data_IF_065784940360
#
_entry.id   IF_065784940360
#
_cell.length_a   1.000
_cell.length_b   1.000
_cell.length_c   1.000
_cell.angle_alpha   90.00
_cell.angle_beta   90.00
_cell.angle_gamma   90.00
#
_symmetry.space_group_name_H-M   'P 1'
#
loop_
_entity.id
_entity.type
_entity.pdbx_description
1 polymer ?
#
# COMPACT_ATOMS: atom_id res chain seq x y z
N UNK A 1 -1.40 -16.13 -13.47
CA UNK A 1 -1.09 -14.96 -14.41
C UNK A 1 -2.66 -14.63 -14.74
N UNK A 2 -3.20 -15.46 -15.39
CA UNK A 2 -5.04 -15.49 -15.16
C UNK A 2 -5.85 -14.79 -14.44
N UNK A 3 -5.25 -14.88 -12.85
CA UNK A 3 -5.87 -14.59 -11.38
C UNK A 3 -5.49 -12.82 -11.40
N UNK A 4 -4.20 -12.58 -12.02
CA UNK A 4 -3.64 -11.34 -12.07
C UNK A 4 -4.85 -10.08 -12.74
N UNK A 5 -4.98 -11.10 -14.43
CA UNK A 5 -5.71 -10.32 -15.20
C UNK A 5 -7.44 -10.60 -14.65
N UNK A 6 -7.58 -11.14 -14.22
CA UNK A 6 -9.20 -10.72 -14.06
C UNK A 6 -9.98 -10.09 -13.04
N UNK A 7 -8.46 -10.53 -11.77
CA UNK A 7 -8.81 -9.22 -10.91
C UNK A 7 -8.15 -7.92 -11.30
N UNK A 8 -7.65 -7.46 -12.09
CA UNK A 8 -7.38 -6.11 -13.30
C UNK A 8 -8.42 -5.78 -13.48
N UNK A 9 -9.08 -6.83 -14.54
CA UNK A 9 -10.45 -6.43 -15.43
C UNK A 9 -11.62 -6.17 -14.13
N UNK A 10 -11.94 -7.00 -13.22
CA UNK A 10 -13.08 -6.73 -12.16
C UNK A 10 -12.53 -5.41 -11.51
N UNK A 11 -11.48 -4.99 -10.79
CA UNK A 11 -11.07 -3.56 -10.33
C UNK A 11 -11.57 -2.78 -11.66
N UNK A 12 -11.08 -2.54 -12.62
CA UNK A 12 -11.87 -1.69 -13.86
C UNK A 12 -12.79 -1.66 -14.26
N UNK A 13 -13.28 -2.47 -14.37
CA UNK A 13 -15.42 -2.55 -14.75
C UNK A 13 -15.46 -1.67 -13.05
N UNK A 14 -15.57 -2.09 -11.55
CA UNK A 14 -16.06 -1.64 -10.97
C UNK A 14 -15.78 -0.20 -10.31
N UNK A 15 -14.43 -0.14 -11.09
CA UNK A 15 -13.86 1.43 -10.52
C UNK A 15 -14.44 2.48 -11.49
N UNK A 16 -14.80 2.19 -13.06
CA UNK A 16 -15.87 2.90 -13.69
C UNK A 16 -17.30 2.88 -13.22
N UNK A 17 -18.01 1.66 -13.25
CA UNK A 17 -19.37 1.09 -12.28
C UNK A 17 -19.71 2.64 -10.95
N UNK A 18 -18.66 2.41 -10.31
CA UNK A 18 -18.74 2.93 -9.10
C UNK A 18 -18.01 4.38 -9.49
N UNK A 19 -18.18 5.20 -9.75
CA UNK A 19 -17.97 6.82 -9.26
C UNK A 19 -18.31 7.15 -8.51
N UNK A 20 -18.13 6.21 -7.16
CA UNK A 20 -18.49 6.97 -5.98
C UNK A 20 -17.48 8.05 -5.51
N UNK A 21 -17.74 8.87 -4.79
CA UNK A 21 -17.25 9.91 -3.84
C UNK A 21 -16.26 9.70 -2.82
N UNK A 22 -14.70 9.81 -3.05
CA UNK A 22 -13.88 9.41 -1.66
C UNK A 22 -14.75 9.72 -0.59
N UNK A 23 -14.01 8.69 0.46
CA UNK A 23 -14.06 9.32 1.61
C UNK A 23 -12.76 9.34 2.48
N UNK A 24 -12.20 10.54 2.53
CA UNK A 24 -10.89 10.95 2.77
C UNK A 24 -10.52 10.30 4.89
N UNK A 25 -11.85 10.23 5.47
CA UNK A 25 -11.67 9.23 6.61
C UNK A 25 -11.23 7.95 6.56
N UNK A 26 -11.75 7.55 5.18
CA UNK A 26 -11.27 5.88 5.31
C UNK A 26 -9.79 6.07 4.63
N UNK A 27 -9.11 5.34 4.96
CA UNK A 27 -7.49 4.58 5.20
C UNK A 27 -6.90 3.05 4.68
N UNK A 28 -6.83 2.71 3.83
CA UNK A 28 -6.61 1.35 3.08
C UNK A 28 -5.12 1.00 3.30
N UNK A 29 -4.67 0.05 3.70
CA UNK A 29 -3.47 -0.57 4.45
C UNK A 29 -3.29 -1.72 3.35
N UNK A 30 -2.00 -1.86 2.65
CA UNK A 30 -1.26 -3.14 1.91
C UNK A 30 -0.05 -3.47 1.83
N UNK A 31 0.13 -4.44 1.88
CA UNK A 31 1.55 -5.60 1.83
C UNK A 31 2.01 -6.34 0.79
N UNK A 32 2.26 -7.10 1.24
CA UNK A 32 2.68 -8.45 -0.17
C UNK A 32 2.01 -9.11 -0.59
N UNK A 33 1.46 -9.12 -1.63
CA UNK A 33 0.23 -10.07 -2.64
C UNK A 33 -0.73 -9.41 -1.66
N UNK A 34 -0.68 -8.61 -0.97
CA UNK A 34 -2.39 -8.30 0.17
C UNK A 34 -2.41 -9.75 1.01
N UNK A 35 -1.18 -10.41 1.39
CA UNK A 35 -1.66 -11.68 1.93
C UNK A 35 -1.27 -11.76 3.67
N UNK A 36 -0.28 -10.32 3.66
CA UNK A 36 1.16 -9.83 4.70
C UNK A 36 0.68 -9.10 5.56
N UNK A 37 0.79 -8.97 6.96
CA UNK A 37 0.75 -8.24 7.63
C UNK A 37 2.29 -7.52 8.52
N UNK A 38 2.99 -6.52 7.52
CA UNK A 38 4.28 -6.51 7.50
C UNK A 38 4.61 -4.97 7.42
N UNK A 39 6.28 -5.31 7.36
CA UNK A 39 7.09 -3.35 6.73
C UNK A 39 6.16 -2.64 7.35
N UNK A 40 6.14 -0.95 6.76
CA UNK A 40 5.86 -0.26 7.10
C UNK A 40 4.27 -0.13 7.36
N UNK A 41 4.03 -0.63 6.21
CA UNK A 41 1.83 -0.58 6.30
C UNK A 41 1.35 -1.21 7.77
N UNK A 42 2.01 -2.41 8.24
CA UNK A 42 2.03 -2.84 9.56
C UNK A 42 1.47 -1.84 10.14
N UNK A 43 2.93 -0.97 11.12
CA UNK A 43 3.21 -0.35 12.10
C UNK A 43 2.54 1.27 11.84
N UNK A 44 2.24 1.46 10.60
CA UNK A 44 1.58 2.52 10.26
C UNK A 44 -0.07 2.62 10.85
N UNK A 45 -0.57 1.60 10.14
CA UNK A 45 -1.84 1.02 10.48
C UNK A 45 -2.25 0.65 12.14
N UNK A 46 -1.13 0.48 13.01
CA UNK A 46 -1.10 0.11 14.31
C UNK A 46 -1.60 1.32 14.99
N UNK A 47 -0.41 2.19 14.78
CA UNK A 47 -0.37 4.01 15.17
C UNK A 47 -2.44 4.23 14.53
N UNK A 48 -2.40 4.33 13.83
CA UNK A 48 -3.56 4.96 13.17
C UNK A 48 -4.67 4.14 13.80
N UNK A 49 -4.72 3.02 13.96
CA UNK A 49 -5.58 1.80 14.95
C UNK A 49 -5.95 2.85 16.37
N UNK A 50 -4.54 2.90 16.97
CA UNK A 50 -4.53 3.25 18.22
C UNK A 50 -4.84 4.98 18.76
N UNK A 51 -4.10 5.37 17.43
CA UNK A 51 -4.16 7.04 18.07
C UNK A 51 -5.18 8.03 17.37
N UNK A 52 -5.28 7.78 15.84
CA UNK A 52 -6.40 8.28 14.85
C UNK A 52 -7.75 7.93 14.94
N UNK A 53 -8.55 8.52 15.84
CA UNK A 53 -10.08 7.60 16.13
C UNK A 53 -10.77 8.62 14.81
N UNK A 54 -10.78 9.55 14.60
CA UNK A 54 -11.33 10.22 13.31
C UNK A 54 -11.45 9.59 11.94
N UNK A 55 -10.17 8.38 12.10
CA UNK A 55 -10.03 7.79 10.78
C UNK A 55 -10.60 6.25 10.81
N UNK A 56 -10.73 5.61 9.61
CA UNK A 56 -11.47 4.35 9.43
C UNK A 56 -10.50 3.79 8.96
N UNK A 57 -9.49 2.86 9.41
CA UNK A 57 -8.50 2.29 9.08
C UNK A 57 -8.79 0.59 8.32
N UNK A 58 -8.63 0.34 6.89
CA UNK A 58 -8.79 -0.84 6.99
C UNK A 58 -7.20 -1.63 6.36
N UNK A 59 -6.90 -2.68 6.63
CA UNK A 59 -6.30 -3.57 6.35
C UNK A 59 -6.10 -4.68 4.91
N UNK A 60 -5.91 -4.77 3.87
CA UNK A 60 -6.44 -5.89 3.09
C UNK A 60 -5.94 -7.08 3.06
N UNK A 61 -5.97 -8.49 3.76
CA UNK A 61 -5.64 -9.36 3.84
C UNK A 61 -6.51 -10.77 3.16
N UNK A 62 -5.56 -10.82 1.81
CA UNK A 62 -6.91 -12.35 1.23
C UNK A 62 -6.40 -13.16 1.63
N UNK A 63 -5.26 -13.60 2.62
CA UNK A 63 -5.21 -15.18 3.16
C UNK A 63 -6.15 -15.28 3.86
N UNK A 64 -7.21 -16.12 4.01
CA UNK A 64 -8.28 -16.10 5.04
C UNK A 64 -7.57 -16.63 6.52
N UNK A 65 -6.55 -17.53 7.01
CA UNK A 65 -6.29 -17.41 8.08
C UNK A 65 -5.87 -17.12 8.62
N UNK A 66 -5.15 -15.90 7.93
CA UNK A 66 -4.18 -14.76 8.50
C UNK A 66 -5.06 -13.64 8.72
N UNK A 67 -5.89 -13.24 7.93
CA UNK A 67 -6.99 -12.52 8.01
C UNK A 67 -7.98 -12.99 9.37
N UNK A 68 -8.33 -13.86 10.00
CA UNK A 68 -8.82 -14.37 11.18
C UNK A 68 -7.90 -14.54 12.27
N UNK A 69 -6.80 -14.36 12.11
CA UNK A 69 -5.78 -14.66 13.45
C UNK A 69 -5.64 -12.63 13.34
N UNK A 70 -5.88 -12.03 12.44
CA UNK A 70 -5.56 -10.45 13.06
C UNK A 70 -6.86 -9.72 13.21
N UNK A 71 -8.00 -10.21 12.94
CA UNK A 71 -9.29 -10.07 13.54
C UNK A 71 -9.44 -10.74 14.80
N UNK A 72 -9.24 -11.26 15.34
CA UNK A 72 -8.81 -11.90 16.55
C UNK A 72 -8.27 -10.82 17.39
N UNK A 73 -6.94 -10.53 17.21
CA UNK A 73 -5.99 -9.73 17.60
C UNK A 73 -6.60 -8.39 17.43
N UNK A 74 -6.55 -7.56 17.15
CA UNK A 74 -6.91 -6.07 16.68
C UNK A 74 -8.39 -5.77 16.86
N UNK A 75 -9.14 -6.58 15.59
CA UNK A 75 -10.58 -6.45 15.74
C UNK A 75 -10.99 -7.16 14.83
N UNK A 76 -12.56 -7.24 14.66
CA UNK A 76 -13.28 -7.74 13.20
C UNK A 76 -13.37 -6.70 11.98
N UNK A 77 -13.49 -5.75 12.43
CA UNK A 77 -13.97 -4.60 11.40
C UNK A 77 -12.97 -4.00 10.70
N UNK A 78 -11.39 -4.10 10.94
CA UNK A 78 -10.25 -3.64 10.64
C UNK A 78 -9.63 -4.37 9.22
N UNK A 79 -9.71 -6.01 9.23
CA UNK A 79 -9.20 -6.17 8.35
C UNK A 79 -10.17 -7.05 7.39
N UNK A 80 -9.89 -6.22 5.87
CA UNK A 80 -10.77 -6.55 4.53
C UNK A 80 -10.20 -7.75 3.31
N UNK A 81 -10.56 -7.95 2.94
CA UNK A 81 -10.23 -9.10 1.33
C UNK A 81 -10.27 -8.26 0.56
N UNK A 82 -10.20 -8.26 -0.50
CA UNK A 82 -10.48 -7.87 -2.21
C UNK A 82 -10.80 -9.04 -3.29
N UNK A 83 -11.28 -9.80 -2.70
CA UNK A 83 -11.87 -11.52 -3.37
C UNK A 83 -13.77 -11.09 -3.61
N UNK A 84 -13.69 -10.12 -3.16
CA UNK A 84 -15.50 -9.97 -3.11
C UNK A 84 -15.93 -8.19 -3.50
N UNK A 85 -17.18 -8.34 -3.99
CA UNK A 85 -17.59 -6.49 -4.11
C UNK A 85 -17.56 -6.28 -3.21
N UNK A 86 -18.05 -6.35 -2.30
CA UNK A 86 -17.86 -5.06 -1.15
C UNK A 86 -16.23 -4.73 -0.93
N UNK A 87 -15.35 -5.77 -0.34
CA UNK A 87 -14.37 -5.91 -0.39
C UNK A 87 -13.29 -4.66 -1.36
N UNK A 88 -14.06 -4.73 -2.31
CA UNK A 88 -13.04 -3.70 -3.70
C UNK A 88 -14.10 -2.69 -3.53
N UNK A 89 -15.39 -2.60 -3.23
CA UNK A 89 -15.80 -1.31 -3.00
C UNK A 89 -15.22 -0.27 -2.18
N UNK A 90 -15.22 -1.00 -1.21
CA UNK A 90 -14.23 -0.08 0.13
C UNK A 90 -13.70 0.43 0.10
N UNK A 91 -12.32 -0.34 -0.72
CA UNK A 91 -11.10 -0.27 -1.40
C UNK A 91 -11.10 0.97 -2.06
N UNK A 92 -11.71 1.09 -3.08
CA UNK A 92 -12.68 2.13 -4.32
C UNK A 92 -12.90 3.43 -3.37
N UNK A 93 -13.92 3.53 -2.36
CA UNK A 93 -14.63 4.49 -1.51
C UNK A 93 -13.34 5.66 -0.77
N UNK A 94 -11.88 4.60 -0.59
CA UNK A 94 -11.21 5.28 0.66
C UNK A 94 -10.49 6.12 -0.15
N UNK A 95 -10.27 7.41 0.28
CA UNK A 95 -9.33 9.12 0.39
C UNK A 95 -8.21 8.24 0.41
N UNK A 96 -7.24 7.45 0.77
CA UNK A 96 -5.89 7.30 0.67
C UNK A 96 -5.38 5.89 0.87
N UNK A 97 -4.44 5.21 0.17
CA UNK A 97 -4.31 4.40 0.56
C UNK A 97 -2.36 4.21 0.46
N UNK A 98 -2.04 3.37 1.38
CA UNK A 98 -1.04 3.22 2.36
C UNK A 98 -0.31 1.56 1.24
N UNK A 99 0.50 1.62 1.02
CA UNK A 99 1.20 0.51 0.34
C UNK A 99 3.33 -0.07 1.12
N UNK A 100 3.16 -0.96 0.94
CA UNK A 100 4.50 -1.43 0.82
C UNK A 100 5.56 -2.12 0.33
N UNK A 101 4.60 -3.03 0.05
CA UNK A 101 4.65 -4.15 -1.47
C UNK A 101 4.21 -4.06 -2.39
N UNK A 102 3.05 -4.12 -2.50
CA UNK A 102 1.57 -4.12 -3.14
C UNK A 102 0.47 -3.36 -2.93
N UNK A 103 -0.32 -3.01 -3.78
CA UNK A 103 -0.90 -1.97 -3.79
C UNK A 103 -2.31 -2.84 -3.47
N UNK A 104 -3.54 -2.48 -3.14
CA UNK A 104 -4.93 -2.88 -2.32
C UNK A 104 -5.76 -3.68 -3.91
N UNK A 105 -5.76 -2.75 -4.93
CA UNK A 105 -6.05 -3.12 -5.84
C UNK A 105 -4.92 -2.91 -7.18
N UNK A 106 -5.38 -3.22 -8.21
CA UNK A 106 -4.02 -3.18 -9.48
C UNK A 106 -4.99 -2.83 -10.61
N UNK A 107 -4.90 -1.22 -11.31
CA UNK A 107 -5.51 -0.31 -12.16
C UNK A 107 -4.94 0.95 -12.33
N UNK A 108 -5.28 1.15 -13.30
CA UNK A 108 -4.86 2.78 -13.51
C UNK A 108 -5.89 4.17 -13.13
N UNK A 109 -5.01 5.30 -13.14
CA UNK A 109 -5.84 6.40 -12.88
C UNK A 109 -6.69 6.58 -11.30
N UNK A 110 -6.00 5.64 -10.26
CA UNK A 110 -6.75 5.94 -9.09
C UNK A 110 -6.20 7.33 -8.12
N UNK A 111 -4.88 7.52 -8.92
CA UNK A 111 -4.78 9.02 -8.50
C UNK A 111 -5.53 10.16 -8.70
N UNK A 112 -6.51 10.44 -9.16
CA UNK A 112 -7.01 11.26 -9.69
C UNK A 112 -7.57 12.37 -8.61
N UNK A 113 -8.31 11.36 -7.51
CA UNK A 113 -8.95 12.32 -6.38
C UNK A 113 -8.05 11.73 -5.29
N UNK A 114 -7.80 10.33 -5.44
CA UNK A 114 -6.93 9.59 -4.13
C UNK A 114 -5.40 9.60 -3.96
N UNK A 115 -5.06 9.76 -2.35
CA UNK A 115 -3.59 9.84 -2.49
C UNK A 115 -3.53 8.46 -2.09
N UNK A 116 -2.25 8.34 -3.27
CA UNK A 116 -1.29 6.52 -2.91
C UNK A 116 -0.04 7.27 -2.25
N UNK A 117 0.04 5.91 -1.11
CA UNK A 117 1.39 6.29 -0.52
C UNK A 117 2.54 5.07 -0.55
N UNK A 118 3.63 5.17 -1.28
CA UNK A 118 4.44 4.23 -0.79
C UNK A 118 5.05 4.31 0.26
N UNK A 119 4.70 3.42 0.62
CA UNK A 119 5.88 3.62 2.09
C UNK A 119 7.10 2.65 2.04
N UNK A 120 7.14 1.95 0.82
CA UNK A 120 8.20 0.94 0.97
C UNK A 120 8.38 -0.19 1.70
N UNK A 121 9.32 -1.01 2.08
CA UNK A 121 9.58 -2.13 2.81
C UNK A 121 11.08 -1.99 3.31
N UNK A 122 11.98 -0.83 2.71
CA UNK A 122 13.53 -1.33 3.33
C UNK A 122 14.62 -0.21 2.31
N UNK A 123 15.30 0.34 2.83
CA UNK A 123 16.38 0.99 1.95
C UNK A 123 17.13 -0.02 1.09
N UNK A 124 17.04 0.92 -0.16
CA UNK A 124 17.37 0.21 -0.86
C UNK A 124 19.38 0.02 -1.67
N UNK A 125 19.48 -1.25 -0.94
CA UNK A 125 20.97 -1.64 -1.42
C UNK A 125 21.76 -2.07 -2.74
N UNK A 126 20.65 -2.41 -3.51
CA UNK A 126 20.66 -3.24 -4.90
C UNK A 126 19.61 -2.07 -5.75
N UNK A 127 20.45 -2.38 -7.23
CA UNK A 127 19.46 -1.67 -7.74
C UNK A 127 17.52 -2.45 -8.14
N UNK A 128 16.51 -1.52 -7.64
CA UNK A 128 15.45 -2.09 -7.45
C UNK A 128 13.99 -1.25 -8.48
N UNK A 129 13.16 -2.06 -8.66
CA UNK A 129 12.33 -1.58 -9.66
C UNK A 129 12.42 -1.49 -11.74
N UNK A 130 12.96 -0.21 -11.55
CA UNK A 130 12.57 -0.10 -13.00
C UNK A 130 14.36 0.47 -13.44
N UNK A 131 15.45 0.13 -12.03
CA UNK A 131 16.54 0.03 -12.49
C UNK A 131 16.85 -1.33 -12.61
N UNK A 132 16.21 -1.99 -12.26
CA UNK A 132 16.62 -3.47 -12.22
C UNK A 132 17.72 -4.32 -13.51
N UNK A 133 18.11 -4.99 -13.54
CA UNK A 133 18.71 -5.41 -14.81
C UNK A 133 18.51 -6.22 -15.11
N UNK A 134 18.28 -6.34 -16.55
CA UNK A 134 17.22 -7.10 -17.72
C UNK A 134 15.49 -7.03 -17.26
N UNK A 135 15.21 -5.96 -16.54
CA UNK A 135 13.72 -5.34 -16.85
C UNK A 135 12.89 -5.31 -18.26
N UNK A 136 12.51 -6.01 -18.11
CA UNK A 136 12.15 -5.87 -20.05
C UNK A 136 11.26 -5.05 -20.41
N UNK A 137 11.28 -4.27 -22.05
CA UNK A 137 10.16 -3.35 -21.87
C UNK A 137 8.90 -3.41 -21.80
N UNK A 138 8.14 -4.60 -21.65
CA UNK A 138 6.62 -4.81 -21.03
C UNK A 138 6.83 -4.72 -19.58
N UNK A 139 7.61 -5.24 -18.46
CA UNK A 139 7.30 -4.87 -17.31
C UNK A 139 7.58 -3.37 -17.34
N UNK A 140 8.65 -2.93 -17.53
CA UNK A 140 8.41 -1.17 -17.70
C UNK A 140 7.22 -0.48 -17.86
N UNK A 141 6.97 -0.90 -19.13
CA UNK A 141 5.20 -0.08 -19.05
C UNK A 141 4.30 -0.56 -18.24
N UNK A 142 3.93 -1.91 -17.67
CA UNK A 142 3.48 -2.14 -16.59
C UNK A 142 3.51 -1.49 -15.48
N UNK A 143 5.06 -1.42 -15.17
CA UNK A 143 5.11 -0.65 -13.92
C UNK A 143 5.04 0.49 -13.90
N UNK A 144 5.25 1.45 -15.28
CA UNK A 144 4.65 2.93 -15.01
C UNK A 144 3.38 3.25 -14.89
N UNK A 145 2.62 2.27 -15.56
CA UNK A 145 1.30 2.50 -15.58
C UNK A 145 0.50 2.00 -14.67
N UNK A 146 0.84 1.39 -13.55
CA UNK A 146 0.24 0.93 -12.36
C UNK A 146 0.52 1.17 -11.55
N UNK A 147 1.87 1.42 -10.97
CA UNK A 147 2.30 1.97 -10.32
C UNK A 147 3.11 3.54 -10.17
N UNK A 148 3.96 4.14 -10.79
CA UNK A 148 4.50 5.21 -11.17
C UNK A 148 3.82 6.32 -11.29
N UNK A 149 2.71 5.99 -12.35
CA UNK A 149 1.59 6.75 -12.47
C UNK A 149 0.68 7.15 -11.06
N UNK A 150 0.46 6.01 -10.52
CA UNK A 150 -0.32 5.99 -9.67
C UNK A 150 -0.13 6.74 -8.32
N UNK A 151 1.37 6.15 -7.61
CA UNK A 151 1.64 6.69 -6.45
C UNK A 151 1.71 8.44 -6.51
N UNK A 152 1.36 8.75 -5.21
CA UNK A 152 1.08 10.39 -5.40
C UNK A 152 2.07 10.77 -4.27
N UNK A 153 2.71 9.89 -3.47
CA UNK A 153 4.37 9.87 -2.73
C UNK A 153 4.67 8.44 -2.16
N UNK A 154 5.96 8.53 -2.36
CA UNK A 154 6.98 7.67 -2.28
C UNK A 154 7.99 8.08 -0.78
N UNK A 155 8.20 7.08 0.39
CA UNK A 155 8.69 7.37 1.88
C UNK A 155 10.10 6.98 1.56
N UNK A 156 10.89 7.75 1.69
CA UNK A 156 12.65 7.69 1.96
C UNK A 156 12.83 7.99 2.93
N UNK A 157 14.17 7.22 3.87
CA UNK A 157 14.83 7.63 5.41
C UNK A 157 15.87 8.74 5.39
N UNK A 158 16.58 9.68 3.87
CA UNK A 158 17.57 10.33 3.84
C UNK A 158 17.42 11.03 2.45
N UNK A 159 17.70 12.28 2.30
CA UNK A 159 17.76 13.02 1.17
C UNK A 159 19.08 12.81 0.48
N UNK A 160 19.72 11.79 0.89
CA UNK A 160 21.00 11.10 -0.49
C UNK A 160 20.36 9.93 -0.90
N UNK A 161 19.24 9.41 -0.69
CA UNK A 161 18.11 8.22 -1.41
C UNK A 161 17.10 8.76 -2.40
N UNK A 162 16.53 10.04 -2.27
CA UNK A 162 15.90 10.86 -3.28
C UNK A 162 16.15 10.43 -4.51
N UNK A 163 17.20 10.47 -5.55
CA UNK A 163 17.18 10.08 -6.82
C UNK A 163 17.41 8.57 -7.33
N UNK A 164 18.26 8.01 -5.81
CA UNK A 164 17.59 6.47 -6.62
C UNK A 164 15.91 6.05 -6.32
N UNK A 165 15.53 6.80 -5.33
CA UNK A 165 13.89 6.55 -5.27
C UNK A 165 13.29 7.18 -6.70
N UNK A 166 13.64 8.04 -7.08
CA UNK A 166 12.61 8.80 -7.43
C UNK A 166 13.13 7.89 -9.19
N UNK A 167 14.51 7.30 -9.39
CA UNK A 167 14.61 6.46 -10.57
C UNK A 167 14.14 5.24 -10.69
N UNK A 168 14.29 4.86 -9.43
CA UNK A 168 13.92 3.58 -9.56
C UNK A 168 12.20 3.24 -9.45
N UNK A 169 11.05 4.42 -9.00
CA UNK A 169 9.86 4.38 -9.10
C UNK A 169 9.44 4.85 -10.03
N UNK A 170 10.17 5.54 -11.24
CA UNK A 170 9.81 6.30 -12.43
C UNK A 170 9.01 7.39 -11.92
N UNK A 171 9.46 8.39 -10.83
CA UNK A 171 8.37 9.27 -10.69
C UNK A 171 9.02 11.03 -10.49
N UNK A 172 8.34 12.31 -10.21
CA UNK A 172 9.11 13.28 -9.84
C UNK A 172 9.80 13.54 -8.27
N UNK A 173 10.73 13.65 -8.05
CA UNK A 173 11.81 14.13 -7.04
C UNK A 173 10.75 14.57 -6.43
N UNK A 174 9.79 15.53 -6.47
CA UNK A 174 9.23 16.31 -5.47
C UNK A 174 8.08 15.23 -4.30
N UNK A 175 7.72 14.12 -5.45
CA UNK A 175 7.22 13.00 -4.82
C UNK A 175 7.61 12.56 -3.80
N UNK A 176 9.06 12.23 -3.71
CA UNK A 176 10.38 11.36 -3.09
C UNK A 176 9.77 12.31 -1.15
N UNK A 177 9.67 11.22 -0.11
CA UNK A 177 9.69 12.04 0.61
C UNK A 177 9.88 11.81 1.78
N UNK A 178 11.02 12.14 2.24
CA UNK A 178 12.17 11.91 3.76
C UNK A 178 11.14 12.02 5.08
N UNK A 179 10.17 10.81 5.40
CA UNK A 179 9.44 11.14 6.54
C UNK A 179 10.08 9.93 7.04
N UNK A 180 11.23 9.13 7.27
CA UNK A 180 11.70 7.94 7.54
C UNK A 180 11.14 6.66 7.33
N UNK A 181 10.50 5.79 8.51
CA UNK A 181 10.14 4.36 7.91
C UNK A 181 9.33 4.37 9.54
N UNK A 182 7.93 4.08 8.87
CA UNK A 182 6.89 3.58 10.57
C UNK A 182 7.66 2.44 11.18
N UNK A 183 8.33 1.67 10.76
CA UNK A 183 8.94 0.52 11.00
C UNK A 183 10.19 0.62 12.20
N UNK A 184 10.44 1.80 11.94
CA UNK A 184 11.50 2.71 12.62
C UNK A 184 11.35 2.75 14.17
N UNK A 185 9.57 3.71 14.00
CA UNK A 185 9.55 4.80 15.28
C UNK A 185 9.37 3.37 16.48
N UNK A 186 9.34 2.25 16.47
CA UNK A 186 9.56 1.39 17.55
C UNK A 186 11.28 1.58 17.76
N UNK A 187 11.84 0.94 17.45
CA UNK A 187 13.12 1.30 18.37
C UNK A 187 13.09 2.47 18.96
N UNK A 188 12.59 3.86 18.95
CA UNK A 188 12.63 5.17 19.61
C UNK A 188 11.71 4.74 20.82
N UNK A 189 10.75 3.76 21.14
CA UNK A 189 9.98 3.72 21.99
C UNK A 189 10.13 2.47 23.16
N UNK A 190 9.37 2.13 23.95
CA UNK A 190 9.06 1.09 24.76
C UNK A 190 7.78 0.44 23.97
N UNK A 191 8.64 -0.49 23.00
CA UNK A 191 7.04 -0.89 22.70
C UNK A 191 6.94 -2.51 23.54
N UNK A 192 5.76 -3.04 23.47
CA UNK A 192 4.92 -4.55 24.02
C UNK A 192 6.08 -5.28 23.22
N UNK A 193 6.30 -6.20 23.17
CA UNK A 193 7.24 -7.59 22.22
C UNK A 193 6.30 -7.81 21.71
N UNK A 194 4.93 -8.46 21.56
CA UNK A 194 3.78 -8.70 21.28
C UNK A 194 4.32 -7.92 19.55
N UNK A 195 4.44 -6.98 19.25
CA UNK A 195 4.25 -5.91 18.10
C UNK A 195 5.31 -6.35 17.13
N UNK A 196 6.71 -6.28 17.90
CA UNK A 196 8.05 -6.82 17.30
C UNK A 196 7.98 -8.26 16.69
N UNK A 197 6.90 -9.32 17.38
CA UNK A 197 7.30 -10.83 16.91
C UNK A 197 6.18 -11.41 16.24
N UNK A 198 5.48 -10.45 16.05
CA UNK A 198 4.23 -10.74 14.97
C UNK A 198 4.27 -10.17 13.61
#
# INVERSE_FOLDING_TARGET
>A
MKDKLVNFTKTMIFSHLFNQKLNNKVWVFSSTNNEEFNYNSKYLFIYVLENEKDITPYYVINDDNERERLKRKYGESFFIETKTLEGIKTVLSAGVWFTSAGLPLYGTKFNNNRQIINLWHGVPLKKIALLENNYSKLKKIYFKTIFSKNYSYILTTSKNLINIMKDSFGVDERKVKVWGQPRNDVIFKNVNKDILES
#
